data_IF_553867179072
#
_entry.id   IF_553867179072
#
_cell.length_a   1.000
_cell.length_b   1.000
_cell.length_c   1.000
_cell.angle_alpha   90.00
_cell.angle_beta   90.00
_cell.angle_gamma   90.00
#
_symmetry.space_group_name_H-M   'P 1'
#
loop_
_entity.id
_entity.type
_entity.pdbx_description
1 polymer ?
#
# COMPACT_ATOMS: atom_id res chain seq x y z
N UNK A 1 20.68 14.41 -17.46
CA UNK A 1 20.91 15.28 -16.55
C UNK A 1 22.14 15.23 -15.43
N UNK A 2 21.84 14.65 -14.48
CA UNK A 2 23.05 14.37 -13.96
C UNK A 2 23.74 13.90 -13.85
N UNK A 3 23.96 12.75 -14.56
CA UNK A 3 25.28 11.86 -15.21
C UNK A 3 26.31 13.32 -15.84
N UNK A 4 25.35 14.08 -16.90
CA UNK A 4 26.00 15.58 -16.97
C UNK A 4 26.30 16.26 -16.56
N UNK A 5 25.50 16.72 -15.56
CA UNK A 5 26.49 18.10 -14.21
C UNK A 5 27.30 17.06 -13.96
N UNK A 6 27.54 15.91 -13.42
CA UNK A 6 28.60 15.08 -13.03
C UNK A 6 29.90 15.55 -13.80
N UNK A 7 29.75 15.14 -14.49
CA UNK A 7 30.65 14.81 -15.69
C UNK A 7 31.16 16.66 -16.26
N UNK A 8 29.89 17.46 -16.11
CA UNK A 8 31.01 18.60 -15.90
C UNK A 8 31.23 19.29 -14.86
N UNK A 9 31.07 18.66 -14.03
CA UNK A 9 32.30 18.57 -12.33
C UNK A 9 33.64 18.13 -12.26
N UNK A 10 33.17 17.45 -13.31
CA UNK A 10 34.87 16.30 -13.22
C UNK A 10 35.76 17.10 -14.13
N UNK A 11 34.91 17.89 -15.11
CA UNK A 11 35.90 18.80 -15.86
C UNK A 11 36.72 20.28 -15.50
N UNK A 12 37.38 20.35 -15.14
CA UNK A 12 38.30 21.35 -14.42
C UNK A 12 37.99 22.65 -15.36
N UNK A 13 38.35 22.37 -16.90
CA UNK A 13 38.43 23.35 -17.82
C UNK A 13 36.95 23.33 -19.16
N UNK A 14 35.49 23.08 -17.95
CA UNK A 14 34.18 23.34 -18.83
C UNK A 14 34.13 24.83 -18.11
N UNK A 15 33.26 25.45 -19.48
CA UNK A 15 33.18 26.71 -19.23
C UNK A 15 31.60 26.95 -17.93
N UNK A 16 31.47 27.96 -17.64
CA UNK A 16 30.83 28.31 -16.50
C UNK A 16 29.26 28.25 -17.35
N UNK A 17 29.20 28.78 -17.74
CA UNK A 17 27.78 28.80 -18.16
C UNK A 17 27.05 27.35 -18.76
N UNK A 18 27.57 25.92 -18.84
CA UNK A 18 27.16 25.10 -19.15
C UNK A 18 26.76 24.33 -18.18
N UNK A 19 27.39 24.48 -16.53
CA UNK A 19 26.92 24.06 -15.38
C UNK A 19 25.87 25.11 -15.15
N UNK A 20 25.20 26.10 -15.46
CA UNK A 20 24.61 27.22 -14.95
C UNK A 20 22.93 26.54 -15.73
N UNK A 21 23.36 26.30 -17.05
CA UNK A 21 22.36 25.92 -17.63
C UNK A 21 22.02 24.14 -17.94
N UNK A 22 22.61 23.20 -17.11
CA UNK A 22 22.13 22.01 -16.43
C UNK A 22 21.48 22.24 -15.38
N UNK A 23 21.51 23.30 -14.39
CA UNK A 23 21.23 23.80 -13.39
C UNK A 23 19.69 23.98 -13.25
N UNK A 24 19.43 25.09 -14.36
CA UNK A 24 18.61 25.62 -14.62
C UNK A 24 17.05 24.86 -15.16
N UNK A 25 17.94 23.49 -16.09
CA UNK A 25 17.37 23.11 -16.75
C UNK A 25 16.78 21.36 -15.86
N UNK A 26 17.67 20.99 -15.13
CA UNK A 26 17.24 20.03 -13.89
C UNK A 26 16.46 21.06 -12.71
N UNK A 27 16.29 22.37 -12.46
CA UNK A 27 15.15 22.96 -11.95
C UNK A 27 14.00 22.79 -12.43
N UNK A 28 13.53 23.60 -13.94
CA UNK A 28 12.79 23.32 -14.66
C UNK A 28 11.84 22.13 -15.04
N UNK A 29 13.16 21.19 -15.10
CA UNK A 29 12.14 19.99 -15.65
C UNK A 29 11.48 19.20 -14.11
N UNK A 30 12.38 19.17 -12.77
CA UNK A 30 11.98 18.94 -11.81
C UNK A 30 10.14 19.94 -11.06
N UNK A 31 10.56 20.85 -11.39
CA UNK A 31 9.08 21.99 -11.10
C UNK A 31 8.25 21.54 -12.60
N UNK A 32 8.23 20.93 -13.33
CA UNK A 32 7.43 20.56 -14.55
C UNK A 32 7.03 19.06 -14.15
N UNK A 33 7.52 18.37 -13.66
CA UNK A 33 7.49 17.27 -12.79
C UNK A 33 6.94 17.63 -11.99
N UNK A 34 6.28 18.32 -11.22
CA UNK A 34 5.80 18.84 -9.74
C UNK A 34 4.52 18.93 -10.68
N UNK A 35 4.44 20.06 -11.17
CA UNK A 35 2.78 20.82 -11.87
C UNK A 35 2.56 19.52 -12.48
N UNK A 36 3.02 18.35 -13.20
CA UNK A 36 2.48 17.42 -14.31
C UNK A 36 2.07 16.40 -13.26
N UNK A 37 2.52 16.21 -12.13
CA UNK A 37 2.46 14.76 -10.90
C UNK A 37 0.85 15.39 -10.45
N UNK A 38 0.88 17.17 -9.71
CA UNK A 38 -0.24 17.32 -9.54
C UNK A 38 -1.12 17.52 -9.81
N UNK A 39 -1.27 17.80 -11.65
CA UNK A 39 -2.45 18.15 -12.29
C UNK A 39 -2.84 16.31 -12.50
N UNK A 40 -2.13 15.73 -12.88
CA UNK A 40 -2.38 13.93 -12.75
C UNK A 40 -3.32 13.63 -11.59
N UNK A 41 -3.05 13.77 -10.34
CA UNK A 41 -3.94 13.52 -9.10
C UNK A 41 -4.97 14.43 -9.27
N UNK A 42 -4.92 15.83 -9.56
CA UNK A 42 -6.13 16.95 -9.25
C UNK A 42 -7.30 15.90 -11.00
N UNK A 43 -6.65 15.50 -11.87
CA UNK A 43 -7.41 15.05 -12.69
C UNK A 43 -8.05 13.45 -12.15
N UNK A 44 -7.59 12.97 -11.57
CA UNK A 44 -7.98 11.35 -10.96
C UNK A 44 -8.61 11.79 -10.14
N UNK A 45 -8.51 12.56 -8.99
CA UNK A 45 -9.16 13.27 -7.83
C UNK A 45 -10.89 13.38 -8.51
N UNK A 46 -10.81 14.36 -9.89
CA UNK A 46 -11.72 14.75 -10.68
C UNK A 46 -12.69 13.35 -10.97
N UNK A 47 -11.90 12.29 -11.83
CA UNK A 47 -12.91 11.19 -11.78
C UNK A 47 -13.28 10.88 -10.90
N UNK A 48 -12.22 10.94 -10.02
CA UNK A 48 -13.38 9.84 -8.75
C UNK A 48 -14.48 10.29 -8.21
N UNK A 49 -14.31 11.29 -7.92
CA UNK A 49 -15.56 11.89 -7.37
C UNK A 49 -16.75 12.44 -8.45
N UNK A 50 -16.88 12.23 -10.00
CA UNK A 50 -17.55 12.00 -10.53
C UNK A 50 -17.89 10.41 -10.66
N UNK A 51 -16.91 9.81 -10.45
CA UNK A 51 -17.48 7.68 -10.96
C UNK A 51 -18.28 7.55 -9.14
N UNK A 52 -18.02 8.24 -7.98
CA UNK A 52 -18.66 8.10 -6.63
C UNK A 52 -20.04 8.71 -6.80
N UNK A 53 -20.11 9.70 -7.44
CA UNK A 53 -21.13 10.22 -7.54
C UNK A 53 -22.24 9.55 -8.54
N UNK A 54 -21.96 9.26 -9.80
CA UNK A 54 -22.37 8.34 -10.88
C UNK A 54 -23.13 7.14 -10.03
N UNK A 55 -22.08 6.54 -9.60
CA UNK A 55 -22.31 5.47 -8.88
C UNK A 55 -23.56 5.69 -7.95
N UNK A 56 -23.33 6.52 -6.89
CA UNK A 56 -24.43 6.47 -5.72
C UNK A 56 -26.09 6.94 -6.31
N UNK A 57 -25.94 7.64 -7.93
CA UNK A 57 -26.67 8.08 -8.27
C UNK A 57 -27.81 6.73 -9.04
N UNK A 58 -26.50 5.77 -9.72
CA UNK A 58 -27.24 4.13 -9.77
C UNK A 58 -27.66 3.26 -8.87
N UNK A 59 -27.06 3.24 -8.27
CA UNK A 59 -27.78 2.80 -6.62
C UNK A 59 -28.89 3.06 -6.12
N UNK A 60 -28.86 4.25 -5.90
CA UNK A 60 -30.27 5.10 -5.63
C UNK A 60 -31.50 4.85 -6.20
N UNK A 61 -31.24 5.07 -7.84
CA UNK A 61 -32.39 4.90 -8.83
C UNK A 61 -32.54 3.14 -8.80
N UNK A 62 -31.44 2.35 -9.01
CA UNK A 62 -32.16 1.42 -8.28
C UNK A 62 -32.87 0.59 -7.56
N UNK A 63 -32.46 1.51 -6.23
CA UNK A 63 -32.97 1.25 -4.45
C UNK A 63 -34.62 1.76 -4.68
N UNK A 64 -35.13 2.69 -5.42
CA UNK A 64 -36.16 2.79 -5.41
C UNK A 64 -37.14 2.28 -6.79
N UNK A 65 -36.25 1.65 -7.45
CA UNK A 65 -37.27 0.13 -8.32
C UNK A 65 -37.65 -0.94 -7.91
N UNK A 66 -36.55 -1.27 -6.26
CA UNK A 66 -36.22 -2.48 -6.17
C UNK A 66 -37.61 -3.29 -5.94
N UNK A 67 -37.71 -4.34 -6.00
CA UNK A 67 -39.15 -4.87 -5.42
C UNK A 67 -39.51 -5.86 -3.96
N UNK A 68 -40.54 -5.73 -4.06
CA UNK A 68 -40.54 -5.65 -1.95
C UNK A 68 -40.10 -7.48 -1.50
N UNK A 69 -39.92 -8.00 -2.68
CA UNK A 69 -38.76 -9.19 -2.40
C UNK A 69 -37.53 -9.06 -2.17
N UNK A 70 -37.10 -8.63 -3.02
CA UNK A 70 -35.43 -8.05 -2.76
C UNK A 70 -35.52 -7.10 -1.51
N UNK A 71 -36.33 -5.81 -1.27
CA UNK A 71 -36.53 -5.39 -0.19
C UNK A 71 -36.24 -6.10 1.23
N UNK A 72 -36.37 -7.70 0.96
CA UNK A 72 -36.85 -8.14 2.32
C UNK A 72 -34.90 -8.93 2.40
N UNK A 73 -34.42 -8.82 1.22
CA UNK A 73 -33.11 -9.64 1.62
C UNK A 73 -31.86 -8.63 1.40
N UNK A 74 -32.23 -6.96 0.97
CA UNK A 74 -31.26 -6.29 1.36
C UNK A 74 -31.86 -5.21 1.54
N UNK A 75 -32.16 -4.59 3.04
CA UNK A 75 -32.03 -3.74 3.57
C UNK A 75 -32.00 -1.90 3.51
N UNK A 76 -32.89 -1.27 3.06
CA UNK A 76 -32.45 0.19 3.30
C UNK A 76 -31.13 0.55 4.26
N UNK A 77 -31.14 0.37 4.93
CA UNK A 77 -29.91 0.11 5.74
C UNK A 77 -28.53 0.42 5.11
N UNK A 78 -28.72 -1.19 4.88
CA UNK A 78 -27.44 -1.68 4.09
C UNK A 78 -27.01 -1.35 2.83
N UNK A 79 -27.72 -0.73 1.73
CA UNK A 79 -28.16 0.15 0.52
C UNK A 79 -27.05 1.54 1.56
N UNK A 80 -27.55 2.00 1.91
CA UNK A 80 -27.32 3.59 2.81
C UNK A 80 -25.55 3.03 2.88
N UNK A 81 -25.51 1.99 3.91
CA UNK A 81 -23.96 2.06 3.80
C UNK A 81 -23.21 1.46 3.06
N UNK A 82 -23.53 0.79 1.66
CA UNK A 82 -22.68 0.45 0.71
C UNK A 82 -22.59 1.80 0.01
N UNK A 83 -23.40 3.16 0.30
CA UNK A 83 -23.80 4.36 -0.44
C UNK A 83 -22.55 5.20 0.23
N UNK A 84 -22.57 5.04 1.81
CA UNK A 84 -21.57 6.07 2.54
C UNK A 84 -20.01 5.02 2.43
N UNK A 85 -19.94 4.17 2.23
CA UNK A 85 -18.48 3.65 2.53
C UNK A 85 -17.95 2.82 1.32
N UNK A 86 -18.68 1.96 0.61
CA UNK A 86 -17.87 1.41 -0.56
C UNK A 86 -17.57 2.71 -1.44
N UNK A 87 -18.67 3.52 -1.82
CA UNK A 87 -18.46 4.77 -3.14
C UNK A 87 -17.26 5.45 -2.74
N UNK A 88 -16.98 5.49 -1.39
CA UNK A 88 -15.67 6.56 -1.16
C UNK A 88 -14.19 5.85 -1.14
N UNK A 89 -14.43 4.48 -0.83
CA UNK A 89 -13.58 3.40 -1.51
C UNK A 89 -13.38 3.41 -3.49
N UNK A 90 -14.21 3.64 -3.66
CA UNK A 90 -14.39 3.48 -5.40
C UNK A 90 -13.87 4.81 -5.88
N UNK A 91 -13.97 5.93 -4.97
CA UNK A 91 -13.24 7.19 -5.41
C UNK A 91 -11.86 7.35 -5.17
N UNK A 92 -11.22 6.47 -4.08
CA UNK A 92 -9.75 6.40 -3.59
C UNK A 92 -9.18 5.65 -4.53
N UNK A 93 -10.13 4.19 -4.99
CA UNK A 93 -9.28 3.21 -6.00
C UNK A 93 -8.79 4.31 -7.50
N UNK A 94 -9.90 5.18 -7.51
CA UNK A 94 -9.66 5.45 -8.85
C UNK A 94 -8.41 6.57 -9.41
N UNK A 95 -7.48 6.53 -7.93
CA UNK A 95 -6.34 7.59 -8.08
C UNK A 95 -4.81 6.28 -8.29
N UNK A 96 -5.64 4.82 -7.82
CA UNK A 96 -4.32 3.84 -7.22
C UNK A 96 -4.56 2.72 -8.77
N UNK A 97 -5.43 2.32 -9.19
CA UNK A 97 -5.67 1.85 -10.32
C UNK A 97 -4.83 2.12 -11.66
N UNK A 98 -4.39 3.32 -11.92
CA UNK A 98 -3.10 3.96 -12.93
C UNK A 98 -1.56 3.31 -12.07
N UNK A 99 -1.61 3.56 -10.67
CA UNK A 99 -0.49 2.76 -10.38
C UNK A 99 -0.02 1.50 -10.63
N UNK A 100 -0.30 0.37 -11.00
CA UNK A 100 -0.79 -0.94 -11.22
C UNK A 100 0.03 -1.32 -12.56
N UNK A 101 -0.34 -0.60 -13.81
CA UNK A 101 0.11 -0.88 -14.78
C UNK A 101 1.30 0.35 -14.94
N UNK A 102 1.75 1.39 -14.23
CA UNK A 102 2.61 2.11 -14.77
C UNK A 102 3.56 1.60 -13.52
N UNK A 103 4.18 1.25 -12.82
CA UNK A 103 4.92 0.95 -12.09
C UNK A 103 5.57 -0.37 -12.27
N UNK A 104 4.87 -1.10 -13.26
CA UNK A 104 5.70 -2.55 -14.22
C UNK A 104 7.07 -1.59 -15.07
N UNK A 105 6.59 -0.77 -15.31
CA UNK A 105 7.26 0.13 -16.85
C UNK A 105 8.03 1.25 -16.04
N UNK A 106 8.25 1.54 -14.90
CA UNK A 106 9.21 2.46 -13.98
C UNK A 106 10.49 1.20 -13.69
N UNK A 107 9.64 0.24 -13.05
CA UNK A 107 10.76 -0.75 -13.16
C UNK A 107 11.55 -1.27 -14.35
N UNK A 108 11.12 -1.96 -15.18
CA UNK A 108 11.87 -2.04 -16.28
C UNK A 108 12.89 -0.82 -17.14
N UNK A 109 11.88 0.87 -16.93
CA UNK A 109 12.99 1.57 -17.80
C UNK A 109 14.13 1.66 -16.53
N UNK A 110 14.29 1.45 -15.42
CA UNK A 110 15.15 2.28 -14.51
C UNK A 110 16.36 0.82 -14.37
N UNK A 111 15.69 -0.40 -14.53
CA UNK A 111 16.59 -1.88 -15.00
C UNK A 111 17.47 -1.17 -16.13
N UNK A 112 16.92 -0.84 -17.09
CA UNK A 112 17.49 -0.30 -18.33
C UNK A 112 18.54 0.82 -18.20
N UNK A 113 18.53 1.40 -17.36
CA UNK A 113 19.05 2.92 -17.10
C UNK A 113 20.09 2.21 -16.47
N UNK A 114 20.27 1.51 -15.43
CA UNK A 114 21.09 0.73 -14.73
C UNK A 114 22.26 -0.39 -15.31
N UNK A 115 21.35 -0.74 -16.44
CA UNK A 115 22.03 -1.72 -16.87
C UNK A 115 23.20 -1.00 -18.45
N UNK A 116 22.54 0.00 -19.20
CA UNK A 116 23.37 1.22 -19.47
C UNK A 116 24.88 2.01 -19.15
N UNK A 117 24.33 2.02 -17.62
CA UNK A 117 25.32 3.01 -16.43
C UNK A 117 26.42 2.17 -15.90
N UNK A 118 26.07 0.63 -15.60
CA UNK A 118 27.21 -0.40 -15.47
C UNK A 118 27.63 -1.37 -15.83
N UNK A 119 26.91 -1.52 -17.06
CA UNK A 119 26.73 -3.12 -17.95
C UNK A 119 26.94 -4.09 -17.09
N UNK A 120 27.42 -5.33 -16.72
CA UNK A 120 27.08 -6.27 -16.50
C UNK A 120 27.23 -6.55 -15.05
N UNK A 121 27.76 -5.15 -14.57
CA UNK A 121 27.79 -5.29 -12.57
C UNK A 121 26.54 -4.79 -12.16
N UNK A 122 25.53 -4.66 -13.42
CA UNK A 122 24.29 -4.29 -12.44
C UNK A 122 23.48 -5.71 -12.72
N UNK A 123 24.13 -6.60 -13.15
CA UNK A 123 23.23 -8.03 -13.05
C UNK A 123 22.49 -8.28 -11.31
N UNK A 124 23.61 -8.36 -10.94
CA UNK A 124 23.42 -8.61 -9.38
C UNK A 124 22.29 -7.91 -8.67
N UNK A 125 22.02 -6.76 -8.83
CA UNK A 125 21.33 -5.72 -8.43
C UNK A 125 19.93 -6.35 -9.24
N UNK A 126 19.92 -6.36 -10.62
CA UNK A 126 18.63 -6.56 -11.22
C UNK A 126 18.34 -8.12 -10.40
N UNK A 127 19.34 -9.37 -9.88
CA UNK A 127 18.17 -10.40 -9.48
C UNK A 127 17.88 -10.30 -8.01
N UNK A 128 18.50 -9.14 -7.58
CA UNK A 128 17.87 -8.70 -5.72
C UNK A 128 16.78 -8.34 -6.39
N UNK A 129 16.07 -7.21 -6.78
CA UNK A 129 14.97 -6.43 -7.20
C UNK A 129 14.01 -7.59 -7.71
N UNK A 130 14.38 -8.70 -8.88
CA UNK A 130 13.54 -9.79 -8.81
C UNK A 130 13.23 -10.58 -8.12
N UNK A 131 13.94 -11.30 -7.01
CA UNK A 131 14.12 -12.20 -6.35
C UNK A 131 12.65 -11.21 -5.13
N UNK A 132 13.11 -9.80 -4.90
CA UNK A 132 12.21 -9.10 -3.69
C UNK A 132 10.77 -8.90 -3.76
N UNK A 133 10.25 -8.87 -5.21
CA UNK A 133 8.70 -9.48 -6.10
C UNK A 133 8.52 -10.74 -5.05
N UNK A 134 8.33 -11.79 -5.94
CA UNK A 134 7.75 -12.76 -5.01
C UNK A 134 7.93 -13.19 -3.40
N UNK A 135 8.95 -12.66 -3.22
CA UNK A 135 9.33 -12.29 -1.79
C UNK A 135 8.36 -11.66 -1.48
N UNK A 136 7.89 -10.43 -1.38
CA UNK A 136 6.88 -9.77 -1.32
C UNK A 136 5.44 -10.03 -1.49
N UNK A 137 5.44 -10.65 -2.75
CA UNK A 137 3.77 -11.49 -2.88
C UNK A 137 3.48 -12.90 -1.47
N UNK A 138 4.67 -13.58 -1.43
CA UNK A 138 4.60 -14.46 -0.86
C UNK A 138 4.61 -14.05 1.01
N UNK A 139 4.87 -13.24 1.22
CA UNK A 139 5.09 -12.39 2.65
C UNK A 139 3.47 -12.09 3.13
N UNK A 140 3.05 -10.99 1.89
CA UNK A 140 1.81 -10.63 1.93
C UNK A 140 0.37 -11.65 1.79
N UNK A 141 0.78 -12.98 1.26
CA UNK A 141 -0.29 -14.28 1.34
C UNK A 141 -0.14 -14.64 2.99
N UNK A 142 1.09 -15.12 3.62
CA UNK A 142 1.14 -15.01 5.31
C UNK A 142 0.72 -14.20 6.20
N UNK A 143 0.63 -12.80 5.90
CA UNK A 143 0.32 -11.64 6.35
C UNK A 143 -1.45 -11.74 6.60
N UNK A 144 -1.82 -12.03 4.83
CA UNK A 144 -3.50 -11.80 4.61
C UNK A 144 -3.81 -13.24 5.49
N UNK A 145 -2.98 -14.21 6.07
CA UNK A 145 -3.40 -15.70 6.91
C UNK A 145 -3.86 -14.95 7.99
N UNK A 146 -2.92 -14.41 8.84
CA UNK A 146 -2.78 -14.21 9.63
C UNK A 146 -3.79 -12.60 10.03
N UNK A 147 -3.99 -11.85 9.26
CA UNK A 147 -4.96 -10.79 9.63
C UNK A 147 -6.19 -11.70 9.43
N UNK A 148 -6.78 -12.78 8.52
CA UNK A 148 -7.70 -13.48 8.78
C UNK A 148 -8.45 -14.28 10.41
N UNK A 149 -6.87 -14.75 10.84
CA UNK A 149 -7.18 -15.27 12.15
C UNK A 149 -7.40 -14.52 12.97
N UNK A 150 -6.87 -13.29 13.32
CA UNK A 150 -7.13 -11.79 14.01
C UNK A 150 -8.65 -11.73 13.64
N UNK A 151 -8.83 -11.11 12.74
CA UNK A 151 -10.47 -11.10 12.37
C UNK A 151 -11.42 -11.57 13.30
N UNK A 152 -11.10 -13.30 12.94
CA UNK A 152 -12.22 -14.47 13.94
C UNK A 152 -11.94 -14.21 15.30
N UNK A 153 -10.78 -14.34 16.05
CA UNK A 153 -10.94 -14.45 17.48
C UNK A 153 -11.38 -12.75 17.64
N UNK A 154 -11.29 -11.66 16.76
CA UNK A 154 -11.80 -10.43 17.08
C UNK A 154 -13.40 -10.43 17.18
N UNK A 155 -13.97 -11.50 16.28
CA UNK A 155 -15.17 -11.88 16.52
C UNK A 155 -15.70 -11.83 17.71
N UNK A 156 -15.10 -13.14 17.98
CA UNK A 156 -15.47 -14.13 19.10
C UNK A 156 -15.44 -13.42 20.37
N UNK A 157 -14.26 -12.62 20.70
CA UNK A 157 -13.73 -12.00 21.59
C UNK A 157 -15.58 -10.95 22.02
N UNK A 158 -15.86 -9.86 20.86
CA UNK A 158 -16.70 -9.14 20.71
C UNK A 158 -17.94 -10.29 21.01
N UNK A 159 -18.72 -11.13 20.93
CA UNK A 159 -19.32 -11.78 20.85
C UNK A 159 -19.61 -12.29 22.06
N UNK A 160 -18.53 -13.10 22.60
CA UNK A 160 -18.68 -12.86 24.18
C UNK A 160 -18.63 -12.23 25.33
N UNK A 161 -17.82 -10.93 24.73
CA UNK A 161 -18.63 -9.63 25.53
C UNK A 161 -19.84 -9.40 25.64
N UNK A 162 -20.62 -9.27 24.59
CA UNK A 162 -22.21 -8.99 24.40
C UNK A 162 -22.67 -9.79 25.16
N UNK A 163 -22.40 -11.14 25.17
CA UNK A 163 -23.38 -12.04 25.86
C UNK A 163 -22.99 -11.95 27.08
N UNK A 164 -21.82 -11.39 27.56
CA UNK A 164 -21.58 -11.48 29.16
C UNK A 164 -22.37 -10.14 29.40
N UNK A 165 -22.24 -9.24 28.63
CA UNK A 165 -23.21 -8.00 28.94
C UNK A 165 -24.70 -7.48 28.68
N UNK A 166 -25.08 -8.31 27.94
CA UNK A 166 -26.45 -8.78 28.11
C UNK A 166 -27.14 -9.35 29.42
N UNK A 167 -26.36 -10.66 29.58
CA UNK A 167 -26.56 -11.52 31.07
C UNK A 167 -26.20 -11.11 32.04
N UNK A 168 -25.71 -9.63 32.57
CA UNK A 168 -25.00 -9.25 33.38
C UNK A 168 -25.26 -9.67 35.07
N UNK A 169 -26.43 -9.49 35.05
CA UNK A 169 -27.38 -9.83 36.14
C UNK A 169 -27.29 -10.89 37.08
N UNK A 170 -27.39 -12.07 35.66
CA UNK A 170 -27.24 -13.62 35.84
C UNK A 170 -25.62 -13.78 36.26
N UNK A 171 -24.55 -12.79 35.42
CA UNK A 171 -23.59 -13.41 35.91
C UNK A 171 -22.81 -12.94 36.90
N UNK A 172 -23.27 -11.37 37.98
CA UNK A 172 -23.10 -11.35 38.94
C UNK A 172 -23.88 -11.43 39.83
N UNK A 173 -25.10 -12.58 40.06
CA UNK A 173 -25.45 -12.97 40.82
C UNK A 173 -24.62 -14.64 41.20
N UNK A 174 -23.93 -15.21 40.25
CA UNK A 174 -23.05 -16.53 40.61
C UNK A 174 -21.58 -15.58 40.69
N UNK A 175 -21.89 -14.20 40.86
CA UNK A 175 -20.07 -14.11 41.48
C UNK A 175 -19.25 -14.62 40.06
N UNK A 176 -19.61 -14.62 38.65
CA UNK A 176 -18.67 -15.44 37.88
C UNK A 176 -17.70 -14.28 37.09
N UNK A 177 -17.97 -12.98 37.68
CA UNK A 177 -17.03 -12.27 36.66
C UNK A 177 -15.70 -12.23 36.56
N UNK A 178 -15.07 -13.17 37.55
CA UNK A 178 -13.59 -13.41 37.45
C UNK A 178 -13.37 -14.79 36.32
N UNK A 179 -14.23 -16.05 35.99
CA UNK A 179 -14.12 -16.56 35.22
C UNK A 179 -14.30 -16.06 33.64
N UNK A 180 -15.31 -15.26 33.15
CA UNK A 180 -15.38 -14.31 32.34
C UNK A 180 -14.97 -13.90 31.91
N UNK A 181 -13.90 -12.84 33.05
CA UNK A 181 -12.97 -11.98 32.40
C UNK A 181 -11.31 -13.19 32.21
N UNK A 182 -11.35 -14.07 32.42
CA UNK A 182 -10.09 -14.71 32.28
C UNK A 182 -10.68 -15.64 30.99
N UNK A 183 -12.03 -16.00 30.64
CA UNK A 183 -12.21 -16.42 29.12
C UNK A 183 -11.80 -15.52 28.18
N UNK A 184 -12.41 -14.21 27.93
CA UNK A 184 -11.88 -13.22 27.45
C UNK A 184 -10.70 -12.82 27.01
N UNK A 185 -10.15 -12.74 28.18
CA UNK A 185 -8.55 -12.29 28.20
C UNK A 185 -7.54 -13.83 27.40
N UNK A 186 -8.07 -14.75 27.39
CA UNK A 186 -7.66 -15.88 27.08
C UNK A 186 -7.40 -15.70 25.02
N UNK A 187 -8.78 -15.39 24.73
CA UNK A 187 -9.09 -15.15 23.49
C UNK A 187 -8.33 -13.69 23.43
N UNK A 188 -8.06 -13.36 23.92
CA UNK A 188 -7.30 -11.56 23.77
C UNK A 188 -5.62 -11.93 23.82
N UNK A 189 -5.20 -12.53 24.13
CA UNK A 189 -3.86 -13.41 24.15
C UNK A 189 -3.57 -13.97 22.90
N UNK A 190 -4.43 -14.61 22.27
CA UNK A 190 -4.58 -15.55 21.09
C UNK A 190 -4.11 -14.46 20.03
N UNK A 191 -5.52 -12.71 19.91
CA UNK A 191 -5.71 -12.20 19.09
C UNK A 191 -4.57 -11.53 19.07
N UNK A 192 -3.70 -10.92 20.17
CA UNK A 192 -2.71 -10.33 20.50
C UNK A 192 -1.10 -11.15 19.23
N UNK A 193 -1.23 -12.21 19.70
CA UNK A 193 -0.36 -13.43 19.35
C UNK A 193 -0.60 -12.90 17.86
N UNK A 194 -1.89 -13.38 16.83
CA UNK A 194 -1.91 -12.83 15.57
C UNK A 194 -0.89 -11.66 15.18
N UNK A 195 -1.95 -10.42 15.75
CA UNK A 195 -1.51 -9.38 15.86
C UNK A 195 0.24 -8.87 15.99
N UNK A 196 0.72 -9.38 16.32
CA UNK A 196 1.97 -9.26 16.92
C UNK A 196 2.73 -9.98 15.54
N UNK A 197 2.50 -11.66 15.21
CA UNK A 197 3.34 -12.17 14.34
C UNK A 197 3.12 -11.51 13.02
N UNK A 198 1.52 -10.64 12.51
CA UNK A 198 1.21 -9.98 11.22
C UNK A 198 2.16 -8.56 11.19
N UNK A 199 2.20 -7.87 12.57
CA UNK A 199 2.92 -6.76 12.54
C UNK A 199 4.13 -6.84 12.37
N UNK A 200 5.48 -8.08 12.86
CA UNK A 200 6.60 -8.96 12.57
C UNK A 200 7.20 -8.57 10.92
N UNK A 201 6.43 -9.52 11.01
CA UNK A 201 6.81 -10.02 9.32
C UNK A 201 6.48 -8.60 8.65
N UNK A 202 5.31 -7.69 8.53
CA UNK A 202 5.01 -6.35 7.90
C UNK A 202 6.46 -5.71 8.38
N UNK A 203 6.56 -5.50 9.41
CA UNK A 203 8.17 -4.49 9.55
C UNK A 203 9.55 -5.64 8.97
N UNK A 204 9.31 -6.37 8.88
CA UNK A 204 10.28 -7.15 8.38
C UNK A 204 10.90 -6.66 6.87
N UNK A 205 9.27 -7.20 5.75
CA UNK A 205 8.85 -6.34 4.61
C UNK A 205 9.45 -4.59 4.34
N UNK A 206 8.80 -4.07 5.52
CA UNK A 206 9.46 -2.36 5.27
C UNK A 206 10.51 -2.51 5.71
N UNK A 207 11.28 -3.14 6.30
CA UNK A 207 12.90 -2.65 6.77
C UNK A 207 13.47 -3.15 5.32
N UNK A 208 13.37 -4.32 4.87
CA UNK A 208 13.77 -4.49 3.36
C UNK A 208 13.34 -3.63 2.12
N UNK A 209 12.26 -3.42 2.48
CA UNK A 209 11.68 -2.22 1.10
C UNK A 209 12.69 -0.94 1.21
N UNK A 210 12.96 -0.25 2.18
CA UNK A 210 13.69 1.03 2.60
C UNK A 210 15.42 0.26 2.60
N UNK A 211 15.71 -0.91 2.86
CA UNK A 211 17.21 -1.30 2.52
C UNK A 211 17.43 -1.26 1.07
N UNK A 212 16.52 -1.84 0.51
CA UNK A 212 16.53 -2.44 -0.80
C UNK A 212 17.57 -1.48 -1.64
N UNK A 213 17.70 -0.02 -1.94
CA UNK A 213 18.25 0.54 -2.42
C UNK A 213 19.78 0.60 -2.06
N UNK A 214 20.03 0.58 -0.91
CA UNK A 214 20.60 0.21 -0.62
C UNK A 214 21.93 -0.87 -0.86
N UNK A 215 21.23 -1.94 -0.37
CA UNK A 215 21.69 -3.48 -0.79
C UNK A 215 22.15 -3.96 -2.50
N UNK A 216 21.32 -3.05 -3.04
CA UNK A 216 21.71 -3.04 -4.97
C UNK A 216 22.76 -2.52 -5.16
N UNK A 217 22.65 -0.74 -4.65
CA UNK A 217 23.83 -0.37 -4.69
C UNK A 217 25.07 -0.71 -4.21
N UNK A 218 25.55 -1.26 -3.39
CA UNK A 218 26.52 -1.56 -2.31
C UNK A 218 26.61 -3.56 -3.68
N UNK A 219 25.66 -4.30 -3.86
CA UNK A 219 26.20 -5.39 -4.69
C UNK A 219 26.52 -4.65 -6.31
N UNK A 220 26.38 -3.77 -6.85
CA UNK A 220 26.57 -3.09 -7.77
C UNK A 220 28.14 -3.19 -7.97
N UNK A 221 27.98 -2.28 -7.05
CA UNK A 221 29.70 -1.21 -6.67
C UNK A 221 30.60 -2.58 -6.20
N UNK A 222 30.43 -3.11 -5.56
CA UNK A 222 31.46 -4.89 -5.14
C UNK A 222 31.99 -4.70 -6.06
N UNK A 223 30.89 -5.35 -7.46
CA UNK A 223 31.04 -6.20 -8.51
C UNK A 223 32.29 -5.48 -9.75
N UNK A 224 31.36 -4.10 -9.67
CA UNK A 224 31.94 -3.02 -10.31
C UNK A 224 33.91 -3.70 -9.86
N UNK A 225 34.19 -3.54 -8.86
CA UNK A 225 35.45 -3.35 -8.46
C UNK A 225 35.94 -4.46 -8.18
N UNK A 226 35.36 -5.32 -8.79
CA UNK A 226 35.98 -6.84 -8.37
C UNK A 226 35.95 -7.18 -10.01
N UNK A 227 35.33 -6.65 -11.36
CA UNK A 227 35.50 -7.20 -12.52
C UNK A 227 36.21 -6.54 -13.28
N UNK A 228 36.77 -4.74 -12.63
CA UNK A 228 37.40 -3.81 -13.02
C UNK A 228 39.35 -3.73 -12.54
#
# INVERSE_FOLDING_TARGET
MLNLLLDYVSDTNAPLWQGVAYALLMFGASEMRSFLTNYYFHIMSRIGVKLQSAMTAAVYRKALKLSNMAKKEKTIGEIINIMAIDMDRFQLLSSQIQQYWFSPFEIILALIFLFNTLGIAALPGVIITALFIPYTIVTSSFMRRWMATQMELKDERIKICNEVLNGIKVVKLYAWEIPMMHLIEKIRKQELFSIFKSSLLRMTVDVFNWSTPFLVALCAFATYTLTD
#
